data_IF_222913727052
#
_entry.id   IF_222913727052
#
_cell.length_a   1.000
_cell.length_b   1.000
_cell.length_c   1.000
_cell.angle_alpha   90.00
_cell.angle_beta   90.00
_cell.angle_gamma   90.00
#
_symmetry.space_group_name_H-M   'P 1'
#
loop_
_entity.id
_entity.type
_entity.pdbx_description
1 polymer ?
#
# COMPACT_ATOMS: atom_id res chain seq x y z
N UNK A 1 13.93 -2.05 4.21
CA UNK A 1 13.97 -1.21 5.14
C UNK A 1 15.25 -0.42 5.82
N UNK A 2 16.48 -1.47 5.29
CA UNK A 2 17.48 -0.81 6.37
C UNK A 2 18.41 0.67 5.68
N UNK A 3 17.94 0.62 4.73
CA UNK A 3 18.65 2.07 3.92
C UNK A 3 17.73 3.33 5.08
N UNK A 4 16.26 3.54 4.92
CA UNK A 4 15.10 4.34 5.67
C UNK A 4 15.17 4.31 7.33
N UNK A 5 15.98 3.34 7.89
CA UNK A 5 16.02 3.01 9.42
C UNK A 5 17.67 4.02 9.71
N UNK A 6 18.10 4.54 8.48
CA UNK A 6 19.26 5.32 8.68
C UNK A 6 19.07 6.77 9.24
N UNK A 7 17.53 7.04 8.46
CA UNK A 7 17.14 8.57 8.19
C UNK A 7 16.24 8.71 8.91
N UNK A 8 15.30 7.46 9.11
CA UNK A 8 14.11 7.49 10.30
C UNK A 8 14.25 6.55 11.63
N UNK A 9 13.80 7.31 12.69
CA UNK A 9 13.98 6.19 14.01
C UNK A 9 12.56 4.98 13.55
N UNK A 10 12.89 4.02 14.17
CA UNK A 10 12.05 2.84 14.28
C UNK A 10 10.71 3.08 14.80
N UNK A 11 10.97 4.37 16.03
CA UNK A 11 9.63 4.94 16.76
C UNK A 11 8.77 5.94 15.81
N UNK A 12 8.98 6.12 14.70
CA UNK A 12 8.20 6.86 14.12
C UNK A 12 8.06 5.94 12.92
N UNK A 13 7.75 4.62 13.32
CA UNK A 13 7.55 3.62 11.72
C UNK A 13 6.97 2.69 12.25
N UNK A 14 5.86 2.54 11.29
CA UNK A 14 4.88 1.27 11.87
C UNK A 14 4.47 0.38 10.55
N UNK A 15 4.30 -0.93 11.00
CA UNK A 15 3.96 -1.69 10.07
C UNK A 15 2.62 -2.36 10.15
N UNK A 16 1.94 -2.12 9.50
CA UNK A 16 0.27 -2.73 9.54
C UNK A 16 0.22 -3.64 8.58
N UNK A 17 0.57 -5.07 9.01
CA UNK A 17 -0.07 -6.35 8.42
C UNK A 17 -1.24 -6.75 8.60
N UNK A 18 -1.60 -7.78 8.04
CA UNK A 18 -3.35 -8.59 8.15
C UNK A 18 -3.16 -9.42 9.66
N UNK A 19 -4.61 -9.53 10.07
CA UNK A 19 -4.76 -9.39 11.41
C UNK A 19 -4.60 -10.62 11.57
N UNK A 20 -4.35 -11.67 11.12
CA UNK A 20 -4.12 -13.11 11.05
C UNK A 20 -2.82 -13.29 10.13
N UNK A 21 -2.21 -12.65 9.76
CA UNK A 21 -1.02 -12.89 9.44
C UNK A 21 -0.47 -13.88 10.52
N UNK A 22 0.41 -14.96 9.91
CA UNK A 22 1.14 -16.01 10.57
C UNK A 22 2.41 -15.36 11.11
N UNK A 23 2.78 -15.47 12.09
CA UNK A 23 3.77 -14.44 13.28
C UNK A 23 5.31 -15.07 12.50
N UNK A 24 5.42 -15.94 12.23
CA UNK A 24 6.90 -16.57 11.89
C UNK A 24 6.80 -16.39 10.47
N UNK A 25 6.08 -16.07 10.18
CA UNK A 25 6.24 -15.22 8.32
C UNK A 25 6.80 -14.27 8.24
N UNK A 26 6.86 -13.05 9.50
CA UNK A 26 7.09 -12.32 9.08
C UNK A 26 8.78 -11.72 9.63
N UNK A 27 9.54 -11.37 8.89
CA UNK A 27 10.95 -10.64 9.08
C UNK A 27 10.97 -10.33 10.27
N UNK A 28 11.99 -10.52 11.14
CA UNK A 28 12.55 -9.89 12.38
C UNK A 28 12.22 -8.66 12.26
N UNK A 29 12.89 -8.21 11.29
CA UNK A 29 13.33 -6.76 10.98
C UNK A 29 11.94 -5.97 10.73
N UNK A 30 10.49 -6.66 10.38
CA UNK A 30 9.63 -5.98 10.12
C UNK A 30 8.36 -6.18 11.14
N UNK A 31 9.14 -7.58 11.84
CA UNK A 31 7.80 -7.50 13.43
C UNK A 31 8.08 -6.60 14.41
N UNK A 32 9.74 -6.10 14.30
CA UNK A 32 10.08 -4.80 15.34
C UNK A 32 9.01 -3.64 15.00
N UNK A 33 8.70 -3.42 13.80
CA UNK A 33 7.42 -2.04 13.57
C UNK A 33 6.32 -2.53 13.91
N UNK A 34 5.97 -3.83 13.83
CA UNK A 34 4.43 -4.58 13.80
C UNK A 34 3.94 -4.25 15.52
N UNK A 35 3.01 -4.30 15.86
CA UNK A 35 1.96 -4.20 16.65
C UNK A 35 1.08 -5.95 16.83
N UNK A 36 1.31 -6.61 17.61
CA UNK A 36 1.29 -8.10 17.91
C UNK A 36 0.53 -8.18 19.24
N UNK A 37 -0.80 -8.62 19.48
CA UNK A 37 -1.06 -8.98 20.89
C UNK A 37 -2.14 -10.11 20.45
N UNK A 38 -2.20 -10.69 21.69
CA UNK A 38 -3.33 -11.70 22.01
C UNK A 38 -3.60 -12.55 20.42
N UNK A 39 -2.12 -13.15 20.10
CA UNK A 39 -2.37 -13.64 18.92
C UNK A 39 -2.89 -13.26 17.47
N UNK A 40 -2.99 -11.87 17.33
CA UNK A 40 -3.05 -10.99 16.17
C UNK A 40 -2.32 -10.03 16.09
N UNK A 41 -1.81 -9.37 14.96
CA UNK A 41 -1.18 -8.09 14.13
C UNK A 41 -2.32 -6.98 14.76
N UNK A 42 -2.21 -6.32 15.28
CA UNK A 42 -2.99 -5.33 15.83
C UNK A 42 -2.79 -3.57 15.57
N UNK A 43 -4.11 -2.87 15.28
CA UNK A 43 -3.78 -1.00 14.57
C UNK A 43 -3.72 -0.30 16.05
N UNK A 44 -2.64 0.32 16.03
CA UNK A 44 -2.23 1.34 16.95
C UNK A 44 -3.55 2.46 17.07
N UNK A 45 -4.18 2.91 18.35
CA UNK A 45 -5.20 4.11 18.46
C UNK A 45 -5.06 5.14 17.69
N UNK A 46 -5.48 5.57 16.56
CA UNK A 46 -5.42 7.37 16.06
C UNK A 46 -4.26 8.08 16.45
N UNK A 47 -4.47 8.00 18.20
CA UNK A 47 -3.60 9.50 18.33
C UNK A 47 -1.89 8.59 18.11
N UNK A 48 -1.58 7.36 18.45
CA UNK A 48 -0.48 6.93 17.80
C UNK A 48 -0.05 6.74 16.20
N UNK A 49 -1.13 6.32 15.78
CA UNK A 49 -1.04 6.37 14.42
C UNK A 49 -0.25 7.93 13.65
N UNK A 50 -1.20 8.89 14.24
CA UNK A 50 -0.55 10.61 13.81
C UNK A 50 0.63 10.62 14.46
N UNK A 51 1.49 10.11 15.30
CA UNK A 51 2.93 9.90 15.28
C UNK A 51 3.54 9.59 14.80
N UNK A 52 3.51 8.22 13.72
CA UNK A 52 4.14 7.84 13.01
C UNK A 52 4.48 8.65 11.55
N UNK A 53 5.81 9.15 10.81
CA UNK A 53 6.29 9.91 9.97
C UNK A 53 6.17 8.59 8.79
N UNK A 54 6.41 7.23 8.76
CA UNK A 54 6.23 6.41 7.76
C UNK A 54 5.13 4.89 8.49
N UNK A 55 4.17 4.58 7.42
CA UNK A 55 3.41 3.79 7.99
C UNK A 55 3.65 2.60 6.26
N UNK A 56 3.66 1.47 6.51
CA UNK A 56 3.72 0.38 5.85
C UNK A 56 2.57 -0.76 5.51
N UNK A 57 2.35 -0.85 4.80
CA UNK A 57 0.82 -2.01 4.73
C UNK A 57 0.84 -2.30 3.44
N UNK A 58 0.16 -3.51 3.26
CA UNK A 58 -0.49 -4.29 1.92
C UNK A 58 -1.91 -3.10 1.63
N UNK A 59 -1.98 -3.36 0.42
CA UNK A 59 -3.21 -2.38 -0.07
C UNK A 59 -4.21 -2.63 0.79
N UNK A 60 -4.24 -4.25 0.77
CA UNK A 60 -5.61 -4.82 1.66
C UNK A 60 -5.21 -3.98 3.04
N UNK A 61 -4.72 -4.02 4.14
CA UNK A 61 -4.57 -3.50 5.39
C UNK A 61 -4.31 -2.57 5.24
N UNK A 62 -4.28 -1.55 4.17
CA UNK A 62 -4.32 0.13 4.83
C UNK A 62 -5.89 0.49 5.14
N UNK A 63 -7.09 -0.63 5.19
CA UNK A 63 -8.42 -0.22 5.34
C UNK A 63 -8.07 -0.17 6.68
N UNK A 64 -7.25 -0.87 7.62
CA UNK A 64 -7.17 -0.85 9.10
C UNK A 64 -7.34 0.45 9.28
N UNK A 65 -6.20 1.05 8.87
CA UNK A 65 -5.77 3.26 9.31
C UNK A 65 -7.11 3.76 9.21
N UNK A 66 -7.80 3.15 7.99
CA UNK A 66 -9.07 4.25 7.96
C UNK A 66 -10.02 3.90 9.20
N UNK A 67 -10.18 2.79 9.70
CA UNK A 67 -11.29 2.11 10.83
C UNK A 67 -10.49 2.53 11.88
N UNK A 68 -9.40 2.58 11.96
CA UNK A 68 -8.96 3.68 13.25
C UNK A 68 -9.07 5.23 13.21
N UNK A 69 -10.08 5.55 12.36
CA UNK A 69 -10.13 6.97 12.49
C UNK A 69 -9.26 7.61 11.50
N UNK A 70 -7.96 7.32 11.13
CA UNK A 70 -6.97 8.12 9.86
C UNK A 70 -7.69 8.89 9.05
N UNK A 71 -7.55 10.30 8.71
CA UNK A 71 -8.20 10.95 7.94
C UNK A 71 -8.07 11.19 6.58
N UNK A 72 -8.55 11.27 5.64
CA UNK A 72 -8.57 11.26 3.95
C UNK A 72 -7.59 12.36 3.79
N UNK A 73 -6.12 12.79 3.33
CA UNK A 73 -5.19 13.61 3.04
C UNK A 73 -4.24 13.71 4.16
N UNK A 74 -4.34 13.00 5.43
CA UNK A 74 -3.24 12.70 6.16
C UNK A 74 -2.23 12.62 5.87
N UNK A 75 -1.51 11.25 4.83
CA UNK A 75 -0.58 11.58 4.06
C UNK A 75 -0.10 12.45 3.16
N UNK A 76 0.70 13.16 3.43
CA UNK A 76 1.28 13.98 1.99
C UNK A 76 1.97 13.17 1.00
N UNK A 77 2.50 12.08 1.21
CA UNK A 77 2.75 11.21 -0.21
C UNK A 77 2.37 9.78 0.29
N UNK A 78 1.80 9.13 -0.96
CA UNK A 78 1.58 7.59 -0.83
C UNK A 78 2.43 6.60 -2.16
N UNK A 79 3.29 6.04 -1.71
CA UNK A 79 4.09 5.04 -2.42
C UNK A 79 3.56 3.53 -2.16
N UNK A 80 2.97 3.77 -4.01
CA UNK A 80 2.21 2.30 -4.10
C UNK A 80 3.14 1.51 -4.56
N UNK A 81 4.03 0.76 -4.09
CA UNK A 81 5.07 -0.37 -4.58
C UNK A 81 4.46 -1.48 -5.15
N UNK A 82 5.03 -1.85 -6.30
CA UNK A 82 4.50 -3.34 -7.12
C UNK A 82 3.54 -3.04 -7.19
N UNK A 83 2.62 -2.14 -7.97
CA UNK A 83 1.13 -2.01 -8.08
C UNK A 83 0.68 -2.54 -9.11
N UNK A 84 1.88 -3.13 -9.84
CA UNK A 84 1.52 -3.66 -11.33
C UNK A 84 1.25 -5.32 -10.86
N UNK A 85 1.42 -6.05 -9.89
CA UNK A 85 1.52 -7.20 -9.43
C UNK A 85 -0.13 -7.00 -8.73
N UNK A 86 -1.02 -6.04 -7.97
CA UNK A 86 -2.48 -5.57 -7.81
C UNK A 86 -3.37 -6.12 -8.69
N UNK A 87 -4.42 -6.21 -8.17
CA UNK A 87 -5.75 -5.57 -9.31
C UNK A 87 -5.81 -4.55 -8.86
N UNK A 88 -6.49 -3.58 -9.67
CA UNK A 88 -6.99 -2.12 -9.55
C UNK A 88 -8.25 -2.10 -8.73
N UNK A 89 -9.19 -2.90 -8.58
CA UNK A 89 -9.44 -2.76 -6.50
C UNK A 89 -8.71 -2.89 -5.72
N UNK A 90 -7.89 -3.37 -5.22
CA UNK A 90 -7.03 -3.89 -4.51
C UNK A 90 -6.39 -2.53 -4.27
N UNK A 91 -5.54 -2.11 -5.08
CA UNK A 91 -4.61 -0.76 -5.15
C UNK A 91 -5.57 0.68 -4.60
N UNK A 92 -7.12 0.31 -5.20
CA UNK A 92 -7.92 1.60 -4.85
C UNK A 92 -8.26 1.74 -3.21
N UNK A 93 -8.30 0.60 -2.71
CA UNK A 93 -8.48 1.00 -0.98
C UNK A 93 -7.44 1.45 -0.55
N UNK A 94 -6.26 1.69 -0.94
CA UNK A 94 -5.42 2.61 -0.63
C UNK A 94 -5.64 3.96 -0.64
N UNK A 95 -6.15 4.44 -2.00
CA UNK A 95 -5.82 5.95 -3.12
C UNK A 95 -7.87 6.12 -1.96
N UNK A 96 -8.81 5.65 -2.02
CA UNK A 96 -9.91 5.90 -1.93
C UNK A 96 -10.04 6.57 -0.24
N UNK A 97 -9.47 5.99 0.59
CA UNK A 97 -9.33 6.06 1.81
C UNK A 97 -8.35 7.35 2.52
N UNK A 98 -7.33 7.57 1.87
CA UNK A 98 -6.25 7.87 1.76
C UNK A 98 -6.03 9.42 1.12
N UNK A 99 -6.42 9.66 -0.22
CA UNK A 99 -5.96 10.41 -1.07
C UNK A 99 -6.60 11.08 -1.35
N UNK A 100 -6.19 12.99 -1.28
CA UNK A 100 -6.54 13.92 -1.59
C UNK A 100 -5.52 15.02 -2.68
N UNK A 101 -6.29 15.99 -2.79
CA UNK A 101 -5.80 17.01 -3.91
C UNK A 101 -4.67 17.39 -3.20
N UNK A 102 -4.01 17.26 -1.89
CA UNK A 102 -3.23 17.44 -1.57
C UNK A 102 -1.55 16.39 -1.41
N UNK A 103 -2.42 14.94 -2.26
CA UNK A 103 -1.35 13.81 -1.36
C UNK A 103 -0.65 13.59 -3.11
N UNK A 104 0.47 13.80 -2.97
CA UNK A 104 1.47 13.46 -3.40
C UNK A 104 1.59 11.50 -4.01
N UNK A 105 0.84 11.02 -5.02
CA UNK A 105 0.65 9.94 -5.01
C UNK A 105 1.97 8.88 -5.83
N UNK A 106 2.76 8.09 -5.70
CA UNK A 106 3.87 7.20 -6.36
C UNK A 106 3.31 6.34 -6.73
N UNK A 107 3.45 6.02 -7.94
CA UNK A 107 2.68 4.66 -8.51
C UNK A 107 4.22 3.38 -8.83
N UNK A 108 4.69 2.73 -8.79
CA UNK A 108 5.29 1.90 -9.26
C UNK A 108 5.47 0.51 -9.73
N UNK A 109 5.92 -0.34 -10.49
CA UNK A 109 5.27 -1.33 -11.28
C UNK A 109 6.06 -1.83 -12.01
N UNK A 110 6.24 -3.13 -12.87
CA UNK A 110 6.67 -3.17 -13.93
C UNK A 110 5.60 -3.65 -15.48
N UNK A 111 6.14 -3.16 -16.36
CA UNK A 111 5.03 -2.88 -17.67
C UNK A 111 5.00 -4.71 -17.80
N UNK A 112 3.94 -4.47 -18.60
CA UNK A 112 3.45 -6.05 -18.83
C UNK A 112 3.46 -7.28 -17.90
N UNK A 113 3.70 -6.79 -16.77
CA UNK A 113 3.46 -7.48 -15.43
C UNK A 113 1.57 -7.60 -15.16
N UNK A 114 1.32 -8.67 -15.05
CA UNK A 114 -0.09 -8.53 -14.29
C UNK A 114 -0.84 -9.38 -12.68
N UNK A 115 -1.87 -9.23 -12.34
CA UNK A 115 -1.87 -10.22 -11.26
C UNK A 115 -2.35 -11.67 -11.57
N UNK A 116 -1.50 -12.49 -11.16
CA UNK A 116 -1.63 -13.55 -11.22
C UNK A 116 -2.72 -13.97 -10.58
N UNK A 117 -3.42 -14.00 -9.49
CA UNK A 117 -4.13 -14.67 -9.02
C UNK A 117 -5.67 -14.84 -9.38
N UNK A 118 -6.50 -13.83 -10.84
CA UNK A 118 -7.41 -13.51 -11.17
C UNK A 118 -7.70 -15.32 -11.35
N UNK A 119 -8.86 -15.90 -10.65
CA UNK A 119 -8.75 -16.94 -11.24
C UNK A 119 -10.26 -17.19 -11.82
N UNK A 120 -11.25 -16.30 -11.76
CA UNK A 120 -12.37 -16.43 -12.78
C UNK A 120 -12.32 -15.79 -13.98
N UNK A 121 -12.62 -16.26 -15.11
CA UNK A 121 -12.28 -16.02 -16.31
C UNK A 121 -12.95 -15.29 -16.76
N UNK A 122 -14.45 -15.30 -16.72
CA UNK A 122 -15.30 -13.66 -16.60
C UNK A 122 -14.36 -12.87 -16.05
N UNK A 123 -14.01 -12.31 -14.91
CA UNK A 123 -12.96 -11.46 -14.64
C UNK A 123 -11.94 -11.23 -15.04
N UNK A 124 -11.17 -12.18 -15.63
CA UNK A 124 -10.49 -11.92 -16.60
C UNK A 124 -10.65 -11.11 -18.19
N UNK A 125 -11.63 -11.61 -18.96
CA UNK A 125 -12.15 -11.39 -19.74
C UNK A 125 -12.88 -9.83 -19.66
N UNK A 126 -13.38 -9.56 -18.36
CA UNK A 126 -13.64 -7.62 -18.28
C UNK A 126 -12.72 -6.86 -17.56
N UNK A 127 -11.12 -7.63 -17.94
CA UNK A 127 -10.29 -6.42 -17.61
C UNK A 127 -9.73 -6.47 -15.67
N UNK A 128 -10.30 -7.37 -14.99
CA UNK A 128 -10.13 -8.05 -13.81
C UNK A 128 -8.07 -7.98 -13.61
N UNK A 129 -7.35 -8.33 -14.52
CA UNK A 129 -6.38 -8.44 -14.69
C UNK A 129 -5.32 -7.63 -15.36
N UNK A 130 -6.04 -6.69 -15.41
CA UNK A 130 -5.47 -4.86 -15.97
C UNK A 130 -5.18 -4.53 -14.35
N UNK A 131 -4.02 -4.01 -13.74
CA UNK A 131 -3.66 -3.37 -12.43
C UNK A 131 -3.72 -1.69 -12.58
N UNK A 132 -4.10 -1.46 -12.10
CA UNK A 132 -3.81 0.27 -11.63
C UNK A 132 -3.06 0.99 -12.31
N UNK A 133 -2.14 0.27 -12.14
CA UNK A 133 -0.25 0.79 -12.79
C UNK A 133 -0.47 0.43 -14.47
N UNK A 134 -0.81 -0.81 -15.01
CA UNK A 134 -1.24 -1.21 -16.36
C UNK A 134 -2.03 -0.12 -17.28
N UNK A 135 -3.18 0.25 -16.20
CA UNK A 135 -3.92 0.91 -16.48
C UNK A 135 -3.55 2.81 -17.04
N UNK A 136 -3.27 2.88 -15.94
CA UNK A 136 -2.49 4.99 -16.36
C UNK A 136 -1.43 4.58 -17.00
N UNK A 137 -0.31 3.93 -17.20
CA UNK A 137 0.65 3.22 -18.47
C UNK A 137 -0.36 3.69 -19.91
N UNK A 138 -1.40 3.43 -19.82
CA UNK A 138 -1.99 3.14 -20.92
C UNK A 138 -2.56 4.45 -21.29
N UNK A 139 -3.00 5.32 -20.57
CA UNK A 139 -3.71 6.78 -20.49
C UNK A 139 -2.30 8.06 -20.30
N UNK A 140 -3.08 8.93 -21.42
CA UNK A 140 -2.11 10.17 -21.50
C UNK A 140 -2.02 10.52 -20.45
N UNK A 141 -0.91 11.08 -19.59
CA UNK A 141 0.51 11.47 -20.06
C UNK A 141 1.56 10.65 -20.08
N UNK A 142 0.98 9.43 -19.19
CA UNK A 142 1.97 8.30 -18.87
C UNK A 142 2.44 7.21 -20.47
N UNK A 143 1.34 7.28 -21.27
CA UNK A 143 1.72 6.29 -22.42
C UNK A 143 2.87 6.58 -22.90
N UNK A 144 3.44 7.94 -22.89
CA UNK A 144 4.86 8.08 -23.49
C UNK A 144 5.75 8.00 -22.22
N UNK A 145 6.85 6.82 -22.97
CA UNK A 145 7.77 6.12 -21.76
C UNK A 145 9.05 7.56 -21.82
N UNK A 146 8.71 8.52 -22.54
CA UNK A 146 9.65 9.40 -21.87
C UNK A 146 9.07 10.57 -21.44
N UNK A 147 9.68 11.20 -20.09
CA UNK A 147 9.14 12.58 -19.26
C UNK A 147 9.24 13.74 -20.64
N UNK A 148 8.08 14.84 -20.82
CA UNK A 148 8.13 15.30 -21.12
C UNK A 148 8.62 16.62 -20.50
N UNK A 149 10.00 16.63 -20.09
CA UNK A 149 10.60 17.75 -19.58
C UNK A 149 10.71 18.55 -20.73
#
# INVERSE_FOLDING_TARGET
MRGLKKAIPESHMFRANAAFREKEDVPEDILSLSLYKEECFVCPRLQRLREFKVIFSTFMSSFRLHSQGLPVGHFSHIFMVDASSAIEPEAMVTLANFADKNTAVIVTGEAGSSPSWVRSEIGRKNGLKISYFERLCKCRPHHSLGPSF
#
